data_IF_328627708227
#
_entry.id   IF_328627708227
#
_cell.length_a   1.000
_cell.length_b   1.000
_cell.length_c   1.000
_cell.angle_alpha   90.00
_cell.angle_beta   90.00
_cell.angle_gamma   90.00
#
_symmetry.space_group_name_H-M   'P 1'
#
loop_
_entity.id
_entity.type
_entity.pdbx_description
1 polymer ?
#
# COMPACT_ATOMS: atom_id res chain seq x y z
N UNK A 1 10.75 14.26 11.67
CA UNK A 1 10.35 13.82 13.26
C UNK A 1 11.13 12.74 14.26
N UNK A 2 12.32 13.33 15.22
CA UNK A 2 12.51 12.26 15.72
C UNK A 2 12.02 11.71 17.27
N UNK A 3 12.25 10.57 17.54
CA UNK A 3 11.81 10.26 18.75
C UNK A 3 12.97 10.46 19.99
N UNK A 4 14.18 10.67 19.41
CA UNK A 4 15.03 10.85 20.27
C UNK A 4 15.23 12.30 21.28
N UNK A 5 14.05 13.08 21.29
CA UNK A 5 13.86 13.91 22.58
C UNK A 5 12.93 13.18 23.34
N UNK A 6 12.54 12.25 23.03
CA UNK A 6 11.38 11.71 24.09
C UNK A 6 11.67 10.79 24.64
N UNK A 7 12.44 9.93 24.17
CA UNK A 7 12.72 8.49 24.80
C UNK A 7 14.59 8.39 24.54
N UNK A 8 14.90 8.05 25.80
CA UNK A 8 16.13 7.17 26.23
C UNK A 8 16.52 6.24 25.64
N UNK A 9 15.16 5.24 25.00
CA UNK A 9 15.38 3.94 24.78
C UNK A 9 14.45 3.80 24.60
N UNK A 10 14.71 2.78 23.01
CA UNK A 10 13.20 2.38 22.39
C UNK A 10 13.12 1.06 22.10
N UNK A 11 12.46 0.58 22.11
CA UNK A 11 11.77 -1.00 21.92
C UNK A 11 12.09 -1.27 20.30
N UNK A 12 13.06 -2.00 19.69
CA UNK A 12 13.60 -2.61 18.41
C UNK A 12 13.11 -3.47 18.14
N UNK A 13 12.53 -3.73 16.52
CA UNK A 13 12.68 -5.35 16.19
C UNK A 13 13.59 -5.78 15.55
N UNK A 14 13.79 -6.84 15.57
CA UNK A 14 15.36 -7.23 14.98
C UNK A 14 15.16 -7.59 13.45
N UNK A 15 13.50 -8.33 13.21
CA UNK A 15 12.93 -8.12 12.15
C UNK A 15 11.74 -7.60 11.79
N UNK A 16 11.72 -6.41 11.64
CA UNK A 16 10.31 -5.51 10.98
C UNK A 16 9.97 -5.79 9.94
N UNK A 17 8.83 -6.61 10.54
CA UNK A 17 7.54 -6.40 9.46
C UNK A 17 7.52 -5.60 8.55
N UNK A 18 6.76 -5.82 6.88
CA UNK A 18 5.90 -4.43 6.25
C UNK A 18 4.81 -3.64 6.97
N UNK A 19 4.96 -2.51 7.16
CA UNK A 19 3.72 -2.04 7.91
C UNK A 19 2.71 -1.64 7.36
N UNK A 20 1.38 -2.14 7.98
CA UNK A 20 0.26 -1.58 7.31
C UNK A 20 -0.48 -0.30 7.61
N UNK A 21 -1.17 0.05 6.88
CA UNK A 21 -1.52 1.72 6.75
C UNK A 21 -3.07 1.78 7.18
N UNK A 22 -3.13 1.68 8.38
CA UNK A 22 -4.58 1.77 9.16
C UNK A 22 -5.05 3.14 9.31
N UNK A 23 -5.87 3.67 8.63
CA UNK A 23 -6.66 4.98 8.41
C UNK A 23 -7.81 5.20 9.47
N UNK A 24 -7.69 6.38 10.02
CA UNK A 24 -8.24 6.86 10.99
C UNK A 24 -9.37 8.04 11.21
N UNK A 25 -10.92 7.83 11.11
CA UNK A 25 -11.61 9.06 10.68
C UNK A 25 -11.25 10.35 11.50
N UNK A 26 -10.60 11.48 11.74
CA UNK A 26 -10.48 12.67 11.90
C UNK A 26 -11.45 13.95 11.57
N UNK A 27 -12.50 13.96 12.62
CA UNK A 27 -13.13 15.70 11.93
C UNK A 27 -12.46 16.71 11.59
N UNK A 28 -12.37 17.09 10.82
CA UNK A 28 -11.80 17.98 10.25
C UNK A 28 -11.91 19.28 11.31
N UNK A 29 -10.88 20.37 11.54
CA UNK A 29 -11.23 21.08 12.80
C UNK A 29 -10.11 20.77 13.96
N UNK A 30 -10.02 21.92 14.86
CA UNK A 30 -9.10 21.93 15.65
C UNK A 30 -10.20 21.49 17.35
N UNK A 31 -11.05 20.75 17.13
CA UNK A 31 -11.60 20.30 17.97
C UNK A 31 -10.72 19.73 19.31
N UNK A 32 -11.12 19.56 20.69
CA UNK A 32 -10.16 18.75 21.53
C UNK A 32 -9.84 17.51 21.18
N UNK A 33 -11.26 16.85 20.74
CA UNK A 33 -11.04 15.33 20.12
C UNK A 33 -10.04 15.22 18.86
N UNK A 34 -9.93 15.91 18.41
CA UNK A 34 -9.39 15.82 17.35
C UNK A 34 -7.84 16.19 17.67
N UNK A 35 -7.34 16.79 18.21
CA UNK A 35 -6.18 17.30 18.86
C UNK A 35 -5.78 16.14 19.89
N UNK A 36 -6.63 15.51 20.45
CA UNK A 36 -6.43 14.28 21.11
C UNK A 36 -6.22 13.11 20.54
N UNK A 37 -6.91 12.76 19.64
CA UNK A 37 -6.54 11.61 18.31
C UNK A 37 -5.22 12.09 17.80
N UNK A 38 -5.32 13.18 17.61
CA UNK A 38 -3.61 13.30 16.55
C UNK A 38 -2.36 13.16 17.73
N UNK A 39 -2.48 13.45 18.91
CA UNK A 39 -1.91 12.96 19.94
C UNK A 39 -1.26 11.25 20.12
N UNK A 40 -2.63 11.04 20.12
CA UNK A 40 -2.53 9.64 20.41
C UNK A 40 -1.54 8.92 19.24
N UNK A 41 -2.14 9.23 18.02
CA UNK A 41 -1.61 8.60 16.35
C UNK A 41 -0.08 8.85 16.57
N UNK A 42 0.38 10.31 16.93
CA UNK A 42 1.65 10.84 17.37
C UNK A 42 2.34 9.53 18.35
N UNK A 43 1.92 9.20 19.35
CA UNK A 43 2.66 8.86 20.30
C UNK A 43 3.02 7.31 19.79
N UNK A 44 1.89 6.70 19.01
CA UNK A 44 1.74 5.62 17.90
C UNK A 44 2.98 5.24 17.44
N UNK A 45 3.12 6.15 16.42
CA UNK A 45 3.58 6.32 15.13
C UNK A 45 5.02 7.13 15.54
N UNK A 46 5.16 7.40 16.50
CA UNK A 46 6.68 7.74 17.05
C UNK A 46 7.29 6.81 17.58
N UNK A 47 6.60 5.53 17.86
CA UNK A 47 7.17 4.30 18.29
C UNK A 47 7.69 3.57 16.80
N UNK A 48 7.93 3.83 15.67
CA UNK A 48 8.19 3.31 14.49
C UNK A 48 9.16 2.10 14.37
N UNK A 49 10.40 1.62 15.66
CA UNK A 49 11.52 1.41 15.44
C UNK A 49 10.70 -0.14 15.90
N UNK A 50 9.98 -0.20 16.78
CA UNK A 50 9.04 -1.31 17.28
C UNK A 50 8.57 -1.99 16.33
N UNK A 51 7.98 -1.35 15.41
CA UNK A 51 7.67 -2.48 14.37
C UNK A 51 6.15 -2.76 14.81
N UNK A 52 6.25 -4.01 14.44
CA UNK A 52 5.07 -5.00 14.67
C UNK A 52 4.73 -5.22 16.88
N UNK A 53 5.85 -4.74 17.64
CA UNK A 53 5.66 -4.76 18.63
C UNK A 53 5.47 -3.91 19.35
N UNK A 54 4.75 -1.99 18.82
CA UNK A 54 4.19 -1.23 19.42
C UNK A 54 3.56 -1.55 20.38
N UNK A 55 2.43 -2.33 20.40
CA UNK A 55 1.58 -2.40 21.41
C UNK A 55 1.90 -2.62 22.86
N UNK A 56 3.23 -3.40 22.86
CA UNK A 56 4.23 -3.47 24.22
C UNK A 56 4.68 -2.23 24.92
N UNK A 57 4.75 -1.45 24.56
CA UNK A 57 5.23 -0.47 24.94
C UNK A 57 4.35 1.08 25.22
N UNK A 58 3.45 0.87 24.41
CA UNK A 58 2.41 1.86 24.59
C UNK A 58 1.19 1.57 25.89
N UNK A 59 1.21 2.43 26.44
CA UNK A 59 0.01 2.41 27.74
C UNK A 59 -1.79 2.34 26.93
N UNK A 60 -2.40 1.21 27.15
CA UNK A 60 -3.78 1.43 27.10
C UNK A 60 -4.40 2.64 27.32
N UNK A 61 -4.74 3.58 28.06
CA UNK A 61 -4.81 5.04 28.31
C UNK A 61 -4.28 5.89 27.39
N UNK A 62 -3.22 6.02 26.39
CA UNK A 62 -2.65 6.22 25.30
C UNK A 62 -3.35 5.98 23.78
N UNK A 63 -4.36 5.27 23.90
CA UNK A 63 -4.72 4.74 23.04
C UNK A 63 -6.31 4.95 22.67
N UNK A 64 -6.97 5.46 21.48
CA UNK A 64 -8.54 5.57 21.48
C UNK A 64 -9.20 4.26 21.38
N UNK A 65 -10.13 3.83 21.63
CA UNK A 65 -10.99 2.27 21.20
C UNK A 65 -10.06 1.55 20.51
N UNK A 66 -10.43 2.75 19.01
CA UNK A 66 -10.36 2.13 17.84
C UNK A 66 -8.82 1.53 17.37
N UNK A 67 -8.25 1.99 18.06
CA UNK A 67 -6.78 1.78 18.17
C UNK A 67 -6.24 0.96 19.05
N UNK A 68 -6.94 0.50 19.97
CA UNK A 68 -6.98 -0.74 20.80
C UNK A 68 -7.21 -1.68 20.41
N UNK A 69 -8.57 -1.43 19.86
CA UNK A 69 -8.91 -2.97 19.11
C UNK A 69 -7.83 -3.40 18.33
N UNK A 70 -7.48 -2.49 17.35
CA UNK A 70 -6.73 -3.32 16.57
C UNK A 70 -5.27 -3.55 16.83
N UNK A 71 -4.63 -2.72 17.86
CA UNK A 71 -3.59 -3.20 18.59
C UNK A 71 -3.24 -4.28 19.39
N UNK A 72 -4.67 -5.16 19.97
CA UNK A 72 -4.81 -5.93 20.79
C UNK A 72 -5.26 -7.30 19.62
N UNK A 73 -5.30 -7.25 18.37
CA UNK A 73 -5.31 -8.13 17.57
C UNK A 73 -3.60 -9.09 17.18
N UNK A 74 -2.54 -8.71 18.16
CA UNK A 74 -1.57 -9.33 17.79
C UNK A 74 -0.19 -8.50 17.99
N UNK A 75 1.13 -8.78 17.54
CA UNK A 75 2.09 -8.10 17.76
C UNK A 75 1.81 -7.84 15.79
N UNK A 76 1.18 -6.57 15.06
CA UNK A 76 1.04 -6.09 13.70
C UNK A 76 1.63 -5.19 13.92
N UNK A 77 2.23 -4.93 12.55
CA UNK A 77 2.79 -3.65 12.26
C UNK A 77 2.07 -2.89 11.65
N UNK A 78 1.07 -2.02 12.53
CA UNK A 78 0.29 -1.04 11.60
C UNK A 78 1.04 0.32 11.97
N UNK A 79 0.63 1.29 11.19
CA UNK A 79 1.03 2.94 11.38
C UNK A 79 -0.16 3.40 10.90
N UNK A 80 -0.76 4.49 12.06
CA UNK A 80 -2.26 5.16 12.02
C UNK A 80 -2.14 6.21 11.20
N UNK A 81 -2.66 6.48 10.23
CA UNK A 81 -2.79 7.94 9.70
C UNK A 81 -4.20 8.25 9.43
N UNK A 82 -4.31 9.89 9.72
CA UNK A 82 -5.60 10.62 9.53
C UNK A 82 -6.25 10.57 7.99
N UNK A 83 -7.33 10.31 8.22
CA UNK A 83 -8.68 9.88 6.95
C UNK A 83 -9.04 11.25 6.89
N UNK A 84 -8.36 12.07 5.75
CA UNK A 84 -9.15 13.67 5.78
C UNK A 84 -9.93 13.55 4.09
N UNK A 85 -10.35 14.43 4.04
CA UNK A 85 -10.91 14.47 2.62
C UNK A 85 -9.70 14.74 1.25
N UNK A 86 -9.17 14.81 1.19
CA UNK A 86 -8.00 14.60 0.35
C UNK A 86 -7.35 13.41 0.55
N UNK A 87 -7.16 12.56 1.35
CA UNK A 87 -6.10 11.18 1.74
C UNK A 87 -4.96 11.85 1.58
N UNK A 88 -4.67 13.04 1.76
CA UNK A 88 -3.07 13.93 1.50
C UNK A 88 -2.24 13.34 2.50
N UNK A 89 -2.50 12.53 3.88
CA UNK A 89 -1.67 12.13 4.58
C UNK A 89 -1.26 10.70 4.36
N UNK A 90 -1.96 9.33 3.14
CA UNK A 90 -2.13 8.58 3.35
C UNK A 90 -0.66 8.66 2.01
N UNK A 91 -1.11 10.09 0.52
CA UNK A 91 -0.23 9.65 -0.10
C UNK A 91 0.76 11.34 -0.01
N UNK A 92 1.06 11.36 1.00
CA UNK A 92 2.23 12.20 1.08
C UNK A 92 3.88 11.92 0.73
N UNK A 93 4.28 10.45 0.82
CA UNK A 93 5.55 9.76 0.61
C UNK A 93 5.62 10.46 -0.96
N UNK A 94 4.70 10.20 -2.16
CA UNK A 94 4.43 10.13 -3.06
C UNK A 94 4.25 11.67 -3.81
N UNK A 95 3.46 12.34 -2.87
CA UNK A 95 3.78 13.75 -3.65
C UNK A 95 5.20 14.18 -3.19
N UNK A 96 5.61 14.29 -2.41
CA UNK A 96 6.54 14.83 -1.99
C UNK A 96 8.09 14.42 -2.92
N UNK A 97 7.72 13.70 -3.51
CA UNK A 97 8.93 12.59 -4.94
C UNK A 97 8.18 13.81 -5.87
N UNK A 98 7.72 14.25 -6.49
CA UNK A 98 7.13 15.22 -7.72
C UNK A 98 8.10 15.98 -8.02
N UNK A 99 8.80 16.22 -8.76
CA UNK A 99 9.26 17.63 -9.36
C UNK A 99 8.29 19.14 -9.24
N UNK A 100 8.84 19.99 -8.70
CA UNK A 100 8.17 21.29 -8.52
C UNK A 100 7.31 21.99 -9.78
N UNK A 101 7.99 21.46 -11.27
CA UNK A 101 7.06 21.18 -12.75
C UNK A 101 6.32 20.76 -12.78
N UNK A 102 6.07 19.53 -12.41
CA UNK A 102 5.07 18.63 -12.36
C UNK A 102 3.63 18.98 -11.14
N UNK A 103 4.35 19.12 -10.14
CA UNK A 103 3.15 19.92 -9.24
C UNK A 103 2.37 20.76 -10.01
N UNK A 104 3.10 21.66 -10.27
CA UNK A 104 2.50 23.31 -11.06
C UNK A 104 1.70 22.78 -12.01
N UNK A 105 2.12 21.66 -13.07
CA UNK A 105 1.23 21.47 -14.14
C UNK A 105 0.05 20.88 -14.10
N UNK A 106 0.02 19.76 -12.71
CA UNK A 106 -0.83 19.29 -12.77
C UNK A 106 -1.74 20.43 -11.24
N UNK A 107 -1.87 21.18 -11.41
CA UNK A 107 -2.62 21.97 -10.83
C UNK A 107 -2.47 21.80 -8.85
N UNK A 108 -1.80 21.32 -8.65
CA UNK A 108 -1.35 20.61 -7.06
C UNK A 108 -0.64 21.86 -6.43
N UNK A 109 -0.46 22.31 -5.42
CA UNK A 109 -0.41 23.48 -4.77
C UNK A 109 1.15 22.90 -4.15
N UNK A 110 1.94 23.85 -3.83
CA UNK A 110 3.29 23.87 -3.46
C UNK A 110 3.75 23.67 -2.08
N UNK A 111 3.74 22.52 -1.15
CA UNK A 111 4.05 22.22 0.24
C UNK A 111 5.47 22.52 0.65
N UNK A 112 5.48 23.12 1.83
CA UNK A 112 7.29 22.54 2.28
C UNK A 112 7.75 21.39 2.47
N UNK A 113 7.01 20.45 3.01
CA UNK A 113 7.46 19.46 3.22
C UNK A 113 6.21 18.37 3.89
N UNK A 114 6.67 17.24 3.27
CA UNK A 114 6.02 16.02 4.20
C UNK A 114 6.66 15.55 5.58
N UNK A 115 5.88 14.34 5.96
CA UNK A 115 6.35 13.91 7.73
C UNK A 115 6.23 12.95 7.51
N UNK A 116 7.43 11.65 7.25
CA UNK A 116 6.87 10.51 7.55
C UNK A 116 7.68 10.05 9.40
N UNK A 117 6.67 9.13 10.29
CA UNK A 117 5.46 8.88 9.73
C UNK A 117 4.43 9.69 10.33
N UNK A 118 3.64 10.31 10.01
CA UNK A 118 2.35 11.15 10.26
C UNK A 118 2.60 10.96 11.70
N UNK A 119 2.57 12.52 12.34
CA UNK A 119 3.38 12.85 13.68
C UNK A 119 1.94 13.72 13.99
N UNK A 120 1.92 14.84 13.61
CA UNK A 120 1.11 15.84 13.77
C UNK A 120 0.99 17.10 12.90
N UNK A 121 -0.07 17.44 12.43
CA UNK A 121 -0.49 18.57 11.44
C UNK A 121 -0.60 19.76 12.54
N UNK A 122 0.32 20.81 12.19
CA UNK A 122 0.19 22.12 12.83
C UNK A 122 -0.82 22.96 11.95
N UNK A 123 -1.12 23.01 11.29
CA UNK A 123 -1.50 23.19 9.98
C UNK A 123 -2.42 22.22 9.11
N UNK A 124 -3.58 22.51 9.19
CA UNK A 124 -4.80 21.82 8.36
C UNK A 124 -4.35 22.24 6.81
N UNK A 125 -4.28 21.04 5.94
CA UNK A 125 -3.44 20.99 4.85
C UNK A 125 -4.86 21.02 3.82
N UNK A 126 -5.96 19.82 3.78
CA UNK A 126 -7.27 19.75 3.72
C UNK A 126 -7.95 21.10 2.86
N UNK A 127 -8.16 22.40 3.48
CA UNK A 127 -8.73 23.44 2.79
C UNK A 127 -7.88 23.93 1.34
N UNK A 128 -6.47 23.37 1.62
CA UNK A 128 -5.16 24.38 0.84
C UNK A 128 -5.54 23.10 -0.72
N UNK A 129 -6.31 21.68 -0.13
CA UNK A 129 -5.82 21.14 -1.74
C UNK A 129 -6.84 21.39 -2.32
N UNK A 130 -6.62 20.90 -3.90
CA UNK A 130 -7.65 21.22 -4.66
C UNK A 130 -8.76 19.87 -4.45
N UNK A 131 -10.19 20.02 -5.19
CA UNK A 131 -11.25 19.03 -4.86
C UNK A 131 -11.10 17.54 -5.26
N UNK A 132 -10.22 17.88 -6.46
CA UNK A 132 -9.64 16.62 -6.81
C UNK A 132 -8.26 16.23 -6.87
N UNK A 133 -8.08 16.36 -5.72
CA UNK A 133 -6.49 16.09 -4.83
C UNK A 133 -5.85 15.09 -5.63
N UNK A 134 -6.56 13.71 -5.50
CA UNK A 134 -6.37 12.41 -5.68
C UNK A 134 -5.68 12.15 -7.06
N UNK A 135 -7.13 12.47 -7.54
CA UNK A 135 -7.29 12.53 -9.35
C UNK A 135 -5.77 13.25 -9.90
N UNK A 136 -5.50 14.76 -9.15
CA UNK A 136 -4.59 15.63 -9.91
C UNK A 136 -3.41 14.29 -9.12
N UNK A 137 -3.02 14.28 -8.28
CA UNK A 137 -1.42 13.20 -7.81
C UNK A 137 -1.68 11.80 -8.46
N UNK A 138 -2.69 11.42 -8.49
CA UNK A 138 -2.59 10.36 -9.77
C UNK A 138 -1.92 10.43 -10.89
N UNK A 139 -2.49 11.58 -11.45
CA UNK A 139 -2.04 11.79 -13.13
C UNK A 139 -0.56 12.47 -13.32
N UNK A 140 -0.29 13.43 -11.90
CA UNK A 140 1.35 13.56 -11.36
C UNK A 140 2.20 12.95 -11.32
N UNK A 141 1.56 11.96 -10.47
CA UNK A 141 3.14 10.82 -10.33
C UNK A 141 2.57 9.62 -11.38
N UNK A 142 1.74 9.55 -12.26
CA UNK A 142 2.10 8.70 -13.71
C UNK A 142 2.81 9.36 -14.53
N UNK A 143 2.68 10.39 -14.17
CA UNK A 143 3.67 11.29 -15.65
C UNK A 143 4.75 11.09 -15.29
N UNK A 144 5.13 10.92 -13.75
CA UNK A 144 6.99 10.87 -13.87
C UNK A 144 7.64 9.21 -13.98
N UNK A 145 6.20 8.09 -12.99
CA UNK A 145 6.65 6.80 -13.69
C UNK A 145 6.50 6.33 -14.99
N UNK A 146 5.62 6.87 -15.93
CA UNK A 146 5.59 6.32 -17.23
C UNK A 146 6.71 6.32 -17.85
N UNK A 147 7.91 6.54 -17.69
CA UNK A 147 9.30 6.35 -18.72
C UNK A 147 10.06 5.12 -18.71
N UNK A 148 9.55 4.71 -16.79
CA UNK A 148 9.90 3.41 -16.20
C UNK A 148 9.28 2.08 -16.70
N UNK A 149 7.75 2.42 -16.23
CA UNK A 149 6.68 1.43 -17.38
C UNK A 149 6.91 1.29 -18.95
N UNK A 150 7.01 2.17 -19.70
CA UNK A 150 7.31 2.16 -21.04
C UNK A 150 7.91 3.26 -21.75
N UNK A 151 8.89 2.81 -21.93
CA UNK A 151 9.97 3.30 -22.89
C UNK A 151 9.52 3.48 -24.42
N UNK A 152 9.88 5.01 -24.50
CA UNK A 152 9.31 5.03 -25.92
C UNK A 152 8.35 5.29 -26.56
N UNK A 153 7.20 5.30 -25.67
CA UNK A 153 5.81 5.58 -26.33
C UNK A 153 4.98 6.90 -24.92
N UNK A 154 4.64 7.85 -25.26
CA UNK A 154 3.48 8.67 -24.79
C UNK A 154 3.26 7.68 -24.11
N UNK A 155 2.77 7.91 -22.89
CA UNK A 155 1.10 7.93 -22.43
C UNK A 155 -0.05 8.18 -23.34
N UNK A 156 -0.12 9.09 -24.15
CA UNK A 156 -1.40 9.08 -24.87
C UNK A 156 -1.43 8.71 -26.30
N UNK A 157 -0.57 7.65 -26.27
CA UNK A 157 -0.76 6.59 -27.62
C UNK A 157 -1.85 5.40 -26.83
N UNK A 158 -1.89 5.67 -25.72
CA UNK A 158 -2.81 4.28 -25.36
C UNK A 158 -4.25 4.81 -24.98
N UNK A 159 -5.18 3.80 -24.71
CA UNK A 159 -6.49 4.29 -24.51
C UNK A 159 -6.53 4.50 -23.05
N UNK A 160 -7.68 4.92 -22.59
CA UNK A 160 -7.65 5.56 -21.17
C UNK A 160 -7.62 3.89 -20.17
N UNK A 161 -8.33 2.96 -20.44
CA UNK A 161 -8.52 1.80 -19.72
C UNK A 161 -7.26 0.72 -20.21
N UNK A 162 -6.49 1.23 -20.62
CA UNK A 162 -4.93 0.21 -21.16
C UNK A 162 -4.57 0.10 -19.66
N UNK A 163 -4.04 -1.25 -19.34
CA UNK A 163 -3.57 -1.77 -18.29
C UNK A 163 -2.59 -0.97 -17.65
N UNK A 164 -1.24 -0.57 -18.29
CA UNK A 164 -0.01 -0.06 -18.16
C UNK A 164 -0.57 1.08 -17.69
N UNK A 165 -1.44 2.04 -18.64
CA UNK A 165 -2.32 3.19 -17.73
C UNK A 165 -2.93 3.12 -16.31
N UNK A 166 -3.69 2.47 -15.80
CA UNK A 166 -4.21 2.21 -14.99
C UNK A 166 -2.88 1.82 -13.59
N UNK A 167 -1.88 1.07 -13.90
CA UNK A 167 -1.18 0.89 -13.15
C UNK A 167 -0.32 2.19 -13.11
N UNK A 168 0.08 2.70 -13.72
CA UNK A 168 0.87 4.31 -13.66
C UNK A 168 -0.07 4.93 -12.69
N UNK A 169 -1.36 5.22 -12.89
CA UNK A 169 -2.72 5.59 -11.65
C UNK A 169 -2.54 5.76 -10.61
N UNK A 170 -2.36 4.37 -10.24
CA UNK A 170 -2.69 4.01 -8.98
C UNK A 170 -1.79 3.51 -8.35
N UNK A 171 -2.04 4.93 -7.34
CA UNK A 171 -0.72 5.20 -6.03
C UNK A 171 -1.25 4.33 -5.05
N UNK A 172 -2.21 3.34 -4.73
CA UNK A 172 -1.97 2.62 -3.53
C UNK A 172 -1.01 1.26 -4.05
N UNK A 173 -1.13 0.90 -5.32
CA UNK A 173 0.62 -0.04 -5.84
C UNK A 173 1.42 0.42 -5.48
N UNK A 174 1.67 1.81 -5.43
CA UNK A 174 3.18 2.50 -5.00
C UNK A 174 3.18 2.62 -3.65
N UNK A 175 2.38 2.86 -2.88
CA UNK A 175 2.67 2.96 -1.25
C UNK A 175 3.35 2.01 -0.61
N UNK A 176 2.98 0.96 -0.99
CA UNK A 176 4.65 -0.28 -0.34
C UNK A 176 5.68 -0.31 -0.28
N UNK A 177 5.96 0.01 -1.71
CA UNK A 177 7.34 0.39 -1.84
C UNK A 177 8.34 1.53 -1.61
N UNK A 178 7.10 3.08 -1.84
CA UNK A 178 7.76 3.97 -0.92
C UNK A 178 7.70 4.05 0.35
N UNK A 179 7.08 2.93 0.99
CA UNK A 179 7.31 3.18 2.30
C UNK A 179 8.83 2.63 2.69
N UNK A 180 8.55 1.46 1.90
CA UNK A 180 9.84 0.51 2.51
C UNK A 180 10.88 1.35 1.81
N UNK A 181 11.30 1.75 0.74
CA UNK A 181 12.19 2.65 0.77
C UNK A 181 12.25 3.43 1.66
N UNK A 182 11.67 4.42 2.24
CA UNK A 182 11.43 5.30 3.59
C UNK A 182 12.26 4.91 4.52
N UNK A 183 11.68 3.62 4.92
CA UNK A 183 11.94 2.68 6.14
C UNK A 183 13.50 2.03 5.89
N UNK A 184 14.07 2.21 4.92
CA UNK A 184 15.55 1.60 4.47
C UNK A 184 16.11 2.88 4.73
N UNK A 185 16.07 3.81 4.49
CA UNK A 185 16.91 5.38 4.48
C UNK A 185 16.30 5.39 6.15
N UNK A 186 15.54 5.57 6.78
CA UNK A 186 15.42 6.04 7.97
C UNK A 186 15.99 4.68 9.17
N UNK A 187 16.42 3.65 8.57
CA UNK A 187 17.20 2.89 9.20
C UNK A 187 18.83 2.78 8.92
N UNK A 188 18.98 3.76 8.34
CA UNK A 188 20.47 4.31 8.55
C UNK A 188 21.05 5.55 9.27
N UNK A 189 19.57 6.13 9.54
CA UNK A 189 20.11 7.01 10.17
C UNK A 189 20.74 6.78 11.59
N UNK A 190 21.88 8.16 12.26
CA UNK A 190 22.16 7.39 13.17
C UNK A 190 21.81 7.42 14.64
N UNK A 191 22.42 6.63 15.57
CA UNK A 191 21.25 6.38 16.93
C UNK A 191 22.18 7.61 17.76
N UNK A 192 21.61 8.26 18.28
CA UNK A 192 21.62 9.22 19.57
C UNK A 192 21.33 9.06 21.09
N UNK A 193 22.27 8.79 21.76
CA UNK A 193 21.76 8.77 23.14
C UNK A 193 23.12 7.58 23.96
N UNK A 194 23.12 7.64 25.08
CA UNK A 194 24.20 6.82 26.03
C UNK A 194 24.37 5.03 25.18
N UNK A 195 25.01 4.49 24.83
CA UNK A 195 25.36 2.99 24.53
C UNK A 195 24.31 2.28 25.69
N UNK A 196 23.60 1.43 24.94
CA UNK A 196 22.56 0.67 25.50
C UNK A 196 22.70 -0.95 25.27
N UNK A 197 23.66 -1.71 25.87
CA UNK A 197 23.79 -3.34 25.68
C UNK A 197 22.11 -3.75 25.12
N UNK A 198 22.12 -4.19 23.88
CA UNK A 198 21.21 -4.48 23.33
C UNK A 198 20.94 -6.19 24.66
N UNK A 199 19.89 -5.80 25.43
CA UNK A 199 19.25 -7.01 26.00
C UNK A 199 17.09 -7.17 25.55
N UNK A 200 17.24 -7.98 25.68
CA UNK A 200 15.73 -8.55 24.68
C UNK A 200 15.07 -8.24 26.69
N UNK A 201 14.37 -6.86 26.33
CA UNK A 201 13.06 -6.74 27.26
C UNK A 201 12.46 -7.76 27.67
N UNK A 202 11.52 -7.75 29.30
CA UNK A 202 11.04 -8.91 30.02
C UNK A 202 9.97 -8.57 29.94
N UNK A 203 9.13 -9.70 29.61
CA UNK A 203 7.57 -9.48 29.67
C UNK A 203 7.09 -9.62 31.10
N UNK A 204 5.89 -9.33 31.72
CA UNK A 204 5.28 -9.05 33.14
C UNK A 204 5.70 -10.66 34.08
N UNK A 205 5.58 -11.64 32.84
CA UNK A 205 5.81 -12.65 33.60
C UNK A 205 7.49 -13.34 33.79
N UNK A 206 7.95 -12.45 33.33
CA UNK A 206 9.60 -12.64 33.27
C UNK A 206 10.46 -12.93 32.36
N UNK A 207 9.18 -13.47 31.21
CA UNK A 207 10.04 -14.12 29.60
C UNK A 207 10.40 -13.13 29.00
N UNK A 208 11.54 -13.57 28.21
CA UNK A 208 11.55 -12.56 27.20
C UNK A 208 10.78 -12.37 25.95
N UNK A 209 10.71 -11.11 25.79
CA UNK A 209 10.03 -10.65 24.32
C UNK A 209 10.87 -10.89 23.55
N UNK A 210 11.60 -12.12 22.86
CA UNK A 210 11.61 -12.47 21.55
C UNK A 210 11.51 -11.91 20.25
N UNK A 211 12.80 -11.97 19.73
CA UNK A 211 12.41 -11.05 18.37
C UNK A 211 13.26 -9.20 18.44
N UNK A 212 13.31 -8.87 19.79
CA UNK A 212 13.51 -7.76 20.06
C UNK A 212 14.40 -7.24 21.14
N UNK A 213 14.94 -6.48 21.05
CA UNK A 213 15.75 -5.31 21.76
C UNK A 213 15.54 -4.25 22.25
N UNK A 214 16.19 -3.59 23.75
CA UNK A 214 16.37 -2.32 23.74
C UNK A 214 18.01 -1.41 23.13
N UNK A 215 17.35 -0.86 22.00
CA UNK A 215 18.28 0.53 21.53
C UNK A 215 18.25 1.76 21.87
N UNK A 216 19.20 2.42 21.45
CA UNK A 216 19.19 4.17 21.73
C UNK A 216 18.28 4.74 20.27
N UNK A 217 17.09 5.39 20.46
CA UNK A 217 16.65 6.01 19.67
C UNK A 217 17.29 6.54 18.62
N UNK A 218 16.68 6.66 17.26
CA UNK A 218 17.63 7.23 15.98
C UNK A 218 17.28 8.95 15.92
N UNK A 219 18.12 9.13 15.38
CA UNK A 219 18.21 10.80 15.28
C UNK A 219 17.09 10.87 13.83
N UNK A 220 16.30 12.09 14.04
CA UNK A 220 15.54 12.26 12.68
C UNK A 220 16.38 13.43 12.19
N UNK A 221 15.63 13.31 10.62
CA UNK A 221 16.34 14.49 9.51
C UNK A 221 15.12 14.48 8.88
N UNK A 222 15.67 14.91 7.48
CA UNK A 222 15.42 14.52 6.32
C UNK A 222 15.69 13.55 5.27
N UNK A 223 14.53 12.67 5.12
CA UNK A 223 15.08 11.45 4.37
C UNK A 223 15.24 11.64 2.99
N UNK A 224 14.89 13.17 2.22
CA UNK A 224 15.38 13.07 0.86
C UNK A 224 15.53 15.00 0.97
N UNK A 225 16.04 15.70 0.59
CA UNK A 225 16.55 16.86 0.57
C UNK A 225 15.76 17.53 -1.25
N UNK A 226 15.04 18.42 -1.73
CA UNK A 226 14.91 18.64 -3.00
C UNK A 226 14.91 17.93 -3.94
N UNK A 227 14.76 17.87 -5.47
CA UNK A 227 14.76 17.52 -6.27
C UNK A 227 15.70 16.67 -7.12
N UNK A 228 16.63 16.53 -6.22
CA UNK A 228 17.64 16.00 -6.91
C UNK A 228 17.48 14.58 -6.51
N UNK A 229 17.43 14.43 -4.67
CA UNK A 229 17.63 13.37 -3.75
C UNK A 229 15.85 12.62 -4.17
N UNK A 230 15.18 13.66 -4.31
CA UNK A 230 13.58 13.08 -4.75
C UNK A 230 13.95 12.33 -6.38
N UNK A 231 14.44 12.76 -6.82
CA UNK A 231 14.14 11.62 -8.31
C UNK A 231 15.31 10.52 -7.57
N UNK A 232 16.33 10.63 -7.01
CA UNK A 232 17.16 9.47 -6.49
C UNK A 232 16.02 8.24 -5.69
N UNK A 233 15.24 8.93 -4.70
CA UNK A 233 14.94 8.05 -3.68
C UNK A 233 13.31 7.85 -5.18
N UNK A 234 12.78 8.37 -6.15
CA UNK A 234 12.17 7.89 -6.93
C UNK A 234 12.63 6.13 -7.64
N UNK A 235 13.40 6.26 -8.11
CA UNK A 235 14.21 5.39 -8.36
C UNK A 235 13.94 4.14 -7.67
N UNK A 236 14.55 4.73 -6.70
CA UNK A 236 14.63 3.56 -5.48
C UNK A 236 13.51 2.65 -5.81
N UNK A 237 11.96 3.66 -5.19
CA UNK A 237 11.06 3.34 -5.19
C UNK A 237 10.29 2.79 -6.28
N UNK A 238 10.72 2.90 -7.84
CA UNK A 238 10.66 1.88 -9.03
C UNK A 238 10.92 0.88 -8.85
N UNK A 239 12.80 0.19 -8.37
CA UNK A 239 13.36 -0.57 -7.92
C UNK A 239 12.57 -1.29 -6.76
N UNK A 240 12.33 -0.91 -6.10
CA UNK A 240 11.77 -1.59 -4.88
C UNK A 240 10.00 -2.51 -5.34
N UNK A 241 9.31 -1.40 -5.85
CA UNK A 241 8.25 -1.73 -6.77
C UNK A 241 8.41 -3.34 -7.29
N UNK A 242 9.75 -3.25 -8.51
CA UNK A 242 10.11 -4.45 -8.85
C UNK A 242 11.09 -5.21 -8.10
N UNK A 243 11.12 -5.14 -6.91
CA UNK A 243 11.70 -6.15 -5.79
C UNK A 243 10.99 -7.54 -5.99
N UNK A 244 11.70 -8.13 -6.08
CA UNK A 244 11.47 -9.75 -6.55
C UNK A 244 10.82 -10.28 -7.71
N UNK A 245 10.57 -9.19 -9.16
CA UNK A 245 10.08 -9.37 -10.49
C UNK A 245 8.76 -8.95 -10.53
N UNK A 246 8.11 -8.08 -9.52
CA UNK A 246 6.80 -8.26 -9.30
C UNK A 246 6.12 -7.23 -10.59
N UNK A 247 6.92 -6.20 -10.64
CA UNK A 247 6.19 -5.17 -11.59
C UNK A 247 6.89 -5.60 -12.41
N UNK A 248 7.75 -5.98 -13.31
CA UNK A 248 8.32 -6.53 -14.40
C UNK A 248 7.63 -7.90 -14.57
N UNK A 249 7.13 -8.27 -13.78
CA UNK A 249 6.40 -9.39 -14.46
C UNK A 249 5.08 -8.76 -14.51
N UNK A 250 3.95 -8.24 -14.14
CA UNK A 250 2.60 -7.41 -14.17
C UNK A 250 3.35 -6.68 -15.62
N UNK A 251 4.10 -6.02 -15.54
CA UNK A 251 4.90 -4.92 -16.87
C UNK A 251 4.59 -6.31 -18.44
N UNK A 252 5.25 -7.23 -18.05
CA UNK A 252 5.39 -8.35 -19.23
C UNK A 252 4.41 -9.12 -19.79
N UNK A 253 3.29 -9.19 -18.85
CA UNK A 253 2.12 -9.56 -18.61
C UNK A 253 0.74 -8.94 -19.39
N UNK A 254 1.26 -7.62 -19.12
CA UNK A 254 0.47 -6.83 -19.69
C UNK A 254 0.72 -6.77 -21.38
N UNK A 255 2.14 -6.66 -21.96
CA UNK A 255 2.93 -6.21 -22.81
C UNK A 255 2.39 -7.91 -23.86
N UNK A 256 2.46 -9.12 -23.05
CA UNK A 256 2.16 -10.35 -23.48
C UNK A 256 0.96 -10.60 -24.53
N UNK A 257 -0.22 -9.83 -23.63
CA UNK A 257 -1.71 -10.08 -23.43
C UNK A 257 -2.19 -8.99 -23.98
N UNK A 258 -1.77 -7.70 -24.72
CA UNK A 258 -2.36 -6.37 -25.35
C UNK A 258 -2.98 -6.78 -26.51
N UNK A 259 -3.94 -5.93 -26.61
CA UNK A 259 -5.37 -6.16 -27.75
C UNK A 259 -4.82 -4.41 -28.59
N UNK A 260 -5.23 -4.59 -30.08
CA UNK A 260 -5.23 -3.64 -30.94
C UNK A 260 -6.66 -2.54 -29.88
N UNK A 261 -7.38 -2.88 -29.47
CA UNK A 261 -8.33 -1.48 -28.19
C UNK A 261 -7.48 -0.85 -26.91
N UNK A 262 -6.65 -1.78 -26.51
CA UNK A 262 -5.46 -0.98 -26.18
C UNK A 262 -4.81 0.38 -26.22
N UNK A 263 -4.57 0.75 -27.80
CA UNK A 263 -3.65 1.70 -28.46
C UNK A 263 -5.33 2.69 -28.66
N UNK A 264 -4.59 3.82 -28.58
CA UNK A 264 -5.18 5.22 -29.05
C UNK A 264 -4.84 5.18 -30.52
N UNK A 265 -5.87 5.82 -31.52
CA UNK A 265 -5.81 6.71 -32.50
C UNK A 265 -4.30 7.21 -33.51
N UNK A 266 -3.42 7.40 -32.37
CA UNK A 266 -2.44 8.14 -32.53
C UNK A 266 -1.51 7.27 -33.04
N UNK A 267 -0.39 7.34 -33.10
CA UNK A 267 1.00 6.64 -33.85
C UNK A 267 1.71 6.57 -32.67
N UNK A 268 2.47 5.35 -32.27
CA UNK A 268 3.31 4.82 -31.40
C UNK A 268 4.16 4.35 -31.75
N UNK A 269 5.43 3.96 -31.29
CA UNK A 269 6.53 2.81 -31.48
C UNK A 269 5.78 1.43 -30.51
N UNK A 270 5.32 1.37 -29.52
CA UNK A 270 4.38 0.41 -29.10
C UNK A 270 3.58 0.09 -29.86
N UNK A 271 2.57 1.17 -30.59
CA UNK A 271 1.87 0.64 -31.50
C UNK A 271 2.42 -0.09 -32.98
N UNK A 272 3.33 0.17 -33.50
CA UNK A 272 3.60 -0.30 -34.61
C UNK A 272 4.84 -1.67 -34.21
N UNK A 273 5.17 -1.57 -32.94
CA UNK A 273 5.75 -2.74 -32.45
C UNK A 273 4.46 -4.16 -32.54
N UNK A 274 3.46 -3.39 -32.20
CA UNK A 274 2.35 -4.60 -31.79
C UNK A 274 1.49 -5.39 -33.44
N UNK A 275 1.64 -4.34 -33.92
CA UNK A 275 1.27 -4.73 -35.32
C UNK A 275 1.76 -5.46 -36.40
N UNK A 276 3.83 -5.15 -36.30
CA UNK A 276 4.75 -5.91 -36.67
C UNK A 276 4.56 -7.47 -36.20
N UNK A 277 4.50 -7.42 -35.07
CA UNK A 277 3.99 -9.11 -34.26
C UNK A 277 3.03 -9.99 -34.66
N UNK A 278 2.10 -9.12 -34.83
CA UNK A 278 0.64 -9.38 -35.19
C UNK A 278 0.78 -9.89 -37.26
N UNK A 279 1.35 -9.21 -37.64
CA UNK A 279 1.71 -9.37 -38.92
C UNK A 279 2.80 -10.39 -39.29
N UNK A 280 3.71 -10.43 -38.27
CA UNK A 280 4.47 -11.65 -38.54
C UNK A 280 4.30 -13.18 -37.62
N UNK A 281 3.23 -13.21 -36.54
CA UNK A 281 2.88 -14.53 -36.37
C UNK A 281 1.23 -14.68 -36.79
N UNK A 282 1.21 -15.88 -37.38
CA UNK A 282 0.27 -16.32 -37.44
C UNK A 282 -0.14 -17.19 -36.11
N UNK A 283 -1.46 -16.49 -35.76
CA UNK A 283 -2.05 -16.68 -34.57
C UNK A 283 -2.28 -17.92 -33.74
N UNK A 284 -2.01 -18.07 -32.83
CA UNK A 284 -1.67 -18.85 -31.67
C UNK A 284 -2.68 -17.97 -30.42
N UNK A 285 -3.88 -18.10 -30.37
CA UNK A 285 -4.19 -17.18 -28.77
C UNK A 285 -4.11 -18.41 -27.83
N UNK A 286 -3.10 -17.38 -27.22
CA UNK A 286 -3.11 -18.30 -25.34
C UNK A 286 -3.70 -17.92 -24.58
N UNK A 287 -5.03 -17.63 -23.80
CA UNK A 287 -5.10 -17.39 -22.90
C UNK A 287 -4.72 -17.73 -21.38
N UNK A 288 -4.07 -16.98 -20.93
CA UNK A 288 -3.20 -16.26 -19.52
C UNK A 288 -3.69 -16.07 -18.76
N UNK A 289 -4.26 -16.50 -17.68
CA UNK A 289 -5.16 -15.71 -16.76
C UNK A 289 -3.67 -15.40 -15.43
N UNK A 290 -3.32 -14.04 -15.29
CA UNK A 290 -2.46 -13.61 -14.60
C UNK A 290 -3.12 -13.16 -12.78
N UNK A 291 -2.89 -13.97 -11.96
CA UNK A 291 -3.76 -13.35 -10.67
C UNK A 291 -2.21 -12.47 -10.12
N UNK A 292 -2.93 -11.38 -9.98
CA UNK A 292 -2.69 -10.30 -9.10
C UNK A 292 -2.41 -10.76 -7.08
N UNK A 293 -1.39 -10.81 -6.64
CA UNK A 293 -1.48 -11.00 -5.36
C UNK A 293 -1.75 -9.82 -4.53
N UNK A 294 -1.95 -9.97 -3.87
CA UNK A 294 -3.35 -8.57 -2.45
C UNK A 294 -1.55 -7.86 -2.25
N UNK A 295 -1.54 -6.91 -2.97
CA UNK A 295 -0.91 -5.50 -2.16
C UNK A 295 -1.66 -5.64 -0.49
N UNK A 296 -0.66 -4.93 0.06
CA UNK A 296 -0.73 -4.75 1.42
C UNK A 296 -2.10 -3.84 1.65
N UNK A 297 -3.17 -3.89 2.48
CA UNK A 297 -4.78 -3.82 2.33
C UNK A 297 -4.47 -2.54 3.12
N UNK A 298 -4.94 -1.60 2.41
CA UNK A 298 -5.38 -0.28 3.10
C UNK A 298 -6.36 -0.24 3.67
N UNK A 299 -6.92 -0.78 5.26
CA UNK A 299 -8.37 -0.47 4.81
C UNK A 299 -8.90 0.57 5.77
N UNK A 300 -10.55 0.81 5.01
CA UNK A 300 -11.29 2.17 5.27
C UNK A 300 -12.31 1.55 6.28
N UNK A 301 -12.69 2.38 7.19
CA UNK A 301 -13.62 2.20 8.21
C UNK A 301 -15.07 1.63 8.20
N UNK A 302 -15.35 1.72 6.78
CA UNK A 302 -16.30 0.90 6.05
C UNK A 302 -16.16 -1.02 6.37
N UNK A 303 -14.99 -0.84 6.03
CA UNK A 303 -14.36 -2.16 5.42
C UNK A 303 -14.10 -3.61 6.58
N UNK A 304 -14.04 -3.10 7.96
CA UNK A 304 -14.54 -4.27 8.32
C UNK A 304 -15.45 -4.53 9.60
N UNK A 305 -16.35 -3.83 9.35
CA UNK A 305 -17.90 -3.94 9.51
C UNK A 305 -18.65 -4.25 8.76
N UNK A 306 -18.61 -3.74 7.45
CA UNK A 306 -19.25 -4.50 6.56
C UNK A 306 -18.99 -5.69 5.83
N UNK A 307 -17.72 -5.99 5.57
CA UNK A 307 -17.09 -7.10 5.51
C UNK A 307 -16.95 -8.34 5.72
N UNK A 308 -17.28 -8.55 7.40
CA UNK A 308 -17.21 -9.96 8.13
C UNK A 308 -19.15 -9.93 8.08
N UNK A 309 -20.08 -8.95 7.95
CA UNK A 309 -21.32 -9.02 8.03
C UNK A 309 -21.94 -9.51 6.66
N UNK A 310 -21.81 -9.11 5.52
CA UNK A 310 -21.36 -9.24 4.07
C UNK A 310 -21.05 -10.52 3.75
N UNK A 311 -19.76 -11.00 4.20
CA UNK A 311 -18.93 -12.15 3.71
C UNK A 311 -19.97 -13.11 4.31
N UNK A 312 -20.50 -12.85 5.53
CA UNK A 312 -21.21 -13.90 6.49
C UNK A 312 -22.32 -14.60 5.44
N UNK A 313 -23.41 -13.67 5.36
CA UNK A 313 -24.42 -13.03 5.13
C UNK A 313 -24.45 -14.09 3.24
N UNK A 314 -23.03 -13.33 2.27
CA UNK A 314 -22.52 -14.43 1.32
C UNK A 314 -22.58 -15.37 1.08
N UNK A 315 -21.73 -16.04 2.18
CA UNK A 315 -21.27 -17.63 2.44
C UNK A 315 -22.78 -18.42 2.34
N UNK A 316 -23.91 -17.63 3.26
CA UNK A 316 -25.24 -18.51 3.50
C UNK A 316 -25.64 -18.57 1.56
N UNK A 317 -25.60 -17.50 0.97
CA UNK A 317 -26.35 -17.98 -0.19
C UNK A 317 -25.56 -18.66 -1.34
N UNK A 318 -24.36 -19.05 -0.86
CA UNK A 318 -23.84 -19.87 -1.57
C UNK A 318 -24.05 -21.83 -1.66
N UNK A 319 -23.72 -22.33 -2.88
CA UNK A 319 -24.30 -23.57 -2.54
C UNK A 319 -22.56 -24.56 -1.87
N UNK A 320 -23.00 -25.66 -0.92
CA UNK A 320 -21.90 -26.17 -0.22
C UNK A 320 -20.35 -26.52 -0.50
N UNK A 321 -20.38 -26.61 -1.84
CA UNK A 321 -19.19 -26.91 -2.55
C UNK A 321 -18.57 -25.33 -3.42
N UNK A 322 -19.22 -24.40 -3.54
CA UNK A 322 -18.99 -23.29 -3.37
C UNK A 322 -18.31 -22.20 -2.54
N UNK A 323 -18.81 -22.74 -1.31
CA UNK A 323 -18.13 -22.29 0.40
C UNK A 323 -17.09 -23.03 0.44
N UNK A 324 -17.18 -24.13 0.40
CA UNK A 324 -15.81 -25.60 0.51
C UNK A 324 -14.49 -24.40 -0.64
N UNK A 325 -14.90 -24.51 -1.37
CA UNK A 325 -13.97 -23.83 -2.26
C UNK A 325 -13.36 -22.38 -1.93
N UNK A 326 -14.03 -21.43 -1.48
CA UNK A 326 -14.32 -20.54 -0.77
C UNK A 326 -12.74 -20.52 0.30
N UNK A 327 -13.05 -21.58 1.26
CA UNK A 327 -13.19 -21.39 2.55
C UNK A 327 -11.01 -21.95 2.31
N UNK A 328 -11.19 -23.14 1.23
CA UNK A 328 -10.04 -23.58 0.61
C UNK A 328 -8.94 -22.51 0.53
N UNK A 329 -9.51 -21.39 -0.58
CA UNK A 329 -8.55 -20.32 -0.54
C UNK A 329 -8.26 -19.48 0.46
N UNK A 330 -9.48 -18.97 1.64
CA UNK A 330 -9.20 -18.09 2.65
C UNK A 330 -8.02 -19.23 3.40
N UNK A 331 -7.80 -20.46 3.31
CA UNK A 331 -7.03 -21.09 3.81
C UNK A 331 -5.38 -21.17 3.53
N UNK A 332 -5.71 -19.86 1.94
CA UNK A 332 -3.88 -19.63 1.84
C UNK A 332 -3.73 -20.81 0.94
N UNK A 333 -4.51 -21.62 0.23
CA UNK A 333 -4.46 -22.57 -0.92
C UNK A 333 -4.68 -22.06 -1.99
N UNK A 334 -3.53 -21.18 -2.96
CA UNK A 334 -4.46 -20.13 -4.31
C UNK A 334 -3.53 -21.67 -5.62
N UNK A 335 -3.31 -22.49 -5.45
CA UNK A 335 -3.19 -23.37 -6.65
C UNK A 335 -4.61 -24.13 -7.51
N UNK A 336 -4.86 -24.02 -7.92
CA UNK A 336 -6.47 -24.03 -8.74
C UNK A 336 -6.16 -25.84 -9.23
N UNK A 337 -4.98 -26.13 -9.30
CA UNK A 337 -5.14 -27.93 -9.46
C UNK A 337 -4.56 -28.53 -7.89
N UNK A 338 -4.63 -27.83 -7.24
CA UNK A 338 -4.16 -28.67 -5.40
C UNK A 338 -5.37 -28.48 -5.28
N UNK A 339 -6.23 -27.22 -5.45
CA UNK A 339 -7.53 -26.94 -4.82
C UNK A 339 -8.82 -28.44 -5.65
N UNK A 340 -8.39 -28.34 -7.19
CA UNK A 340 -9.67 -29.48 -7.96
C UNK A 340 -9.10 -30.84 -7.37
N UNK A 341 -7.77 -31.15 -7.36
CA UNK A 341 -7.13 -32.48 -6.24
C UNK A 341 -7.98 -32.54 -4.98
N UNK A 342 -7.58 -31.40 -3.95
CA UNK A 342 -8.73 -31.58 -2.97
C UNK A 342 -10.36 -31.29 -2.56
N UNK A 343 -10.78 -31.02 -3.93
CA UNK A 343 -12.60 -30.85 -3.91
C UNK A 343 -13.07 -32.00 -4.82
N UNK A 344 -11.66 -33.16 -5.29
CA UNK A 344 -12.04 -34.11 -6.07
C UNK A 344 -12.86 -34.21 -7.51
N UNK A 345 -12.03 -33.02 -8.26
CA UNK A 345 -12.15 -31.98 -9.66
C UNK A 345 -10.93 -32.96 -10.06
N UNK A 346 -11.51 -33.57 -11.95
CA UNK A 346 -10.74 -34.36 -12.56
C UNK A 346 -9.82 -33.45 -13.01
N UNK A 347 -9.90 -31.99 -13.22
CA UNK A 347 -9.04 -30.30 -13.62
C UNK A 347 -9.74 -29.55 -13.20
N UNK A 348 -8.69 -28.64 -12.93
CA UNK A 348 -8.42 -27.60 -12.82
C UNK A 348 -9.93 -26.09 -13.58
N UNK A 349 -10.43 -26.79 -14.61
CA UNK A 349 -11.24 -26.14 -15.42
C UNK A 349 -12.63 -25.84 -14.83
N UNK A 350 -13.06 -26.94 -13.70
CA UNK A 350 -13.94 -27.34 -12.97
C UNK A 350 -14.07 -26.16 -12.05
N UNK A 351 -13.00 -25.64 -11.33
CA UNK A 351 -12.65 -24.77 -10.21
C UNK A 351 -13.05 -23.45 -10.84
N UNK A 352 -12.43 -23.33 -11.82
CA UNK A 352 -12.14 -21.93 -12.76
C UNK A 352 -13.73 -21.22 -12.74
N UNK A 353 -14.40 -22.99 -13.38
CA UNK A 353 -16.02 -22.06 -13.63
C UNK A 353 -16.90 -22.26 -12.22
N UNK A 354 -16.17 -22.83 -11.20
CA UNK A 354 -17.05 -22.14 -10.20
C UNK A 354 -16.34 -21.11 -9.37
N UNK A 355 -15.16 -20.17 -9.52
CA UNK A 355 -14.66 -19.30 -9.27
C UNK A 355 -15.07 -18.03 -10.35
N UNK A 356 -15.56 -18.01 -11.41
CA UNK A 356 -16.07 -17.58 -12.47
C UNK A 356 -17.92 -16.85 -12.17
N UNK A 357 -18.56 -18.04 -11.52
CA UNK A 357 -20.21 -17.87 -11.16
C UNK A 357 -20.11 -17.25 -9.72
N UNK A 358 -19.05 -17.66 -8.78
CA UNK A 358 -19.04 -17.06 -7.18
C UNK A 358 -18.59 -15.68 -7.52
N UNK A 359 -17.82 -15.12 -8.59
CA UNK A 359 -16.92 -13.77 -8.52
C UNK A 359 -18.34 -12.82 -9.37
N UNK A 360 -18.94 -13.83 -10.57
CA UNK A 360 -20.30 -13.21 -10.81
C UNK A 360 -21.33 -12.85 -9.91
N UNK A 361 -22.08 -13.88 -8.87
CA UNK A 361 -22.80 -14.12 -7.69
C UNK A 361 -22.49 -12.78 -6.89
N UNK A 362 -21.21 -12.47 -6.68
CA UNK A 362 -20.80 -11.74 -5.34
C UNK A 362 -20.54 -10.03 -6.44
N UNK A 363 -20.45 -10.05 -7.63
CA UNK A 363 -20.70 -8.64 -8.23
C UNK A 363 -22.07 -8.48 -7.88
N UNK A 364 -23.25 -9.50 -8.83
CA UNK A 364 -24.64 -9.01 -7.84
C UNK A 364 -25.03 -8.75 -7.01
N UNK A 365 -24.34 -9.56 -5.90
CA UNK A 365 -24.81 -8.98 -4.26
C UNK A 365 -24.48 -7.79 -3.80
N UNK A 366 -22.92 -7.48 -4.32
CA UNK A 366 -22.03 -5.70 -3.56
C UNK A 366 -22.77 -4.93 -4.30
N UNK A 367 -23.64 -5.08 -5.70
CA UNK A 367 -23.78 -4.18 -6.61
C UNK A 367 -25.30 -3.65 -5.94
N UNK A 368 -26.37 -4.77 -5.32
CA UNK A 368 -27.85 -4.11 -4.96
C UNK A 368 -27.42 -4.44 -3.53
N UNK A 369 -26.46 -3.98 -2.95
CA UNK A 369 -26.63 -3.90 -1.16
C UNK A 369 -25.42 -2.38 -1.31
#
# INVERSE_FOLDING_TARGET
>A
MSPAPLYRRMLRAREPEAPEFVTLPISGGSSELTLAMTGQIAKWNMQWEAAQFRRRVIAEADLSPRMLAIAEQGDINVVFIPRTRSRYHEYAPLFHLLPRTVVERHGLPLLHGGQWPFVAEHTPVDPYLPVNFSEALSRAWASVVWRDLVSGSSMAAFTRDDPMRLLAHNLDFWLPAVTSVVQALLSEFPQVGDAVAPESPRLADGSPLTGTYWGVPRQGGDVWLGEADAADVRDMVVDEADASGKLREIIDAIKSNRVADDFSDRWSYAKEDFERKIHHKRLKIKVTFVELPDGVPVHGPETEVIDRVLVGDFMTLLKPKDRELIILLRSGMTSLTDIADQMGYANHSAVSKRLDRIRKRAASFFEAS
#
